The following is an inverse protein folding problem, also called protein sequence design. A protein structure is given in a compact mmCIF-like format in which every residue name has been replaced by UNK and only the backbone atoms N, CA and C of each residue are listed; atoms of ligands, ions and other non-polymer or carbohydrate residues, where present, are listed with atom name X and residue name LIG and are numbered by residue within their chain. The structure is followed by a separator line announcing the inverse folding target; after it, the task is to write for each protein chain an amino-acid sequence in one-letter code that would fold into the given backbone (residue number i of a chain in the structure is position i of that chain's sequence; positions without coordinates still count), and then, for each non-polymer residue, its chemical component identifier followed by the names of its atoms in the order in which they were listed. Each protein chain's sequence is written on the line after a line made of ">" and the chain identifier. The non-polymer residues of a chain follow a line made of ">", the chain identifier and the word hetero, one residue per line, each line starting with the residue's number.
data_IF_835200549465
#
_entry.id   IF_835200549465
#
_cell.length_a   1.000
_cell.length_b   1.000
_cell.length_c   1.000
_cell.angle_alpha   90.00
_cell.angle_beta   90.00
_cell.angle_gamma   90.00
#
_symmetry.space_group_name_H-M   'P 1'
#
loop_
_entity.id
_entity.type
_entity.pdbx_description
1 polymer ?
#
# COMPACT_ATOMS: atom_id res chain seq x y z
N UNK A 1 11.94 -2.22 -9.19
CA UNK A 1 12.23 -1.03 -9.55
C UNK A 1 13.94 -1.35 -9.98
N UNK A 2 14.52 -1.19 -11.34
CA UNK A 2 15.74 -0.92 -11.57
C UNK A 2 16.51 -0.67 -10.17
N UNK A 3 18.02 -0.55 -9.60
CA UNK A 3 18.13 -0.19 -8.63
C UNK A 3 18.73 0.71 -8.66
N UNK A 4 18.41 1.84 -9.17
CA UNK A 4 19.43 2.85 -9.71
C UNK A 4 18.60 4.60 -9.49
N UNK A 5 17.25 4.80 -8.52
CA UNK A 5 15.62 5.50 -8.41
C UNK A 5 15.96 5.75 -6.91
N UNK A 6 16.81 5.35 -6.47
CA UNK A 6 16.34 5.60 -4.63
C UNK A 6 15.46 5.09 -3.92
N UNK A 7 13.97 4.64 -5.18
CA UNK A 7 12.46 3.86 -4.72
C UNK A 7 12.18 2.70 -4.59
N UNK A 8 12.20 2.50 -3.13
CA UNK A 8 11.81 1.47 -2.49
C UNK A 8 11.05 0.16 -3.46
N UNK A 9 11.14 -0.61 -3.55
CA UNK A 9 10.65 -1.95 -4.79
C UNK A 9 8.93 -1.82 -4.97
N UNK A 10 8.85 -1.05 -5.98
CA UNK A 10 7.39 -1.31 -6.17
C UNK A 10 6.86 -2.95 -6.52
N UNK A 11 5.88 -3.27 -5.88
CA UNK A 11 5.14 -4.86 -5.64
C UNK A 11 3.93 -5.14 -6.38
N UNK A 12 3.32 -6.04 -6.50
CA UNK A 12 2.28 -6.67 -6.82
C UNK A 12 1.07 -5.87 -6.22
N UNK A 13 1.24 -5.85 -5.19
CA UNK A 13 0.29 -4.95 -4.43
C UNK A 13 -0.08 -3.62 -4.56
N UNK A 14 0.47 -2.84 -6.04
CA UNK A 14 -0.33 -2.18 -6.83
C UNK A 14 -2.06 -2.11 -7.01
N UNK A 15 -2.30 -3.25 -7.10
CA UNK A 15 -3.56 -3.69 -8.29
C UNK A 15 -4.78 -2.95 -7.74
N UNK A 16 -4.89 -2.54 -6.59
CA UNK A 16 -5.86 -1.59 -5.77
C UNK A 16 -5.27 -0.20 -6.20
N UNK A 17 -4.45 0.00 -6.34
CA UNK A 17 -4.51 1.71 -6.67
C UNK A 17 -4.78 1.70 -8.38
N UNK A 18 -4.84 0.86 -8.94
CA UNK A 18 -5.27 1.04 -10.28
C UNK A 18 -6.56 0.79 -10.85
N UNK A 19 -7.43 0.35 -9.82
CA UNK A 19 -8.77 0.30 -9.42
C UNK A 19 -9.93 1.45 -9.02
N UNK A 20 -9.16 2.39 -8.39
CA UNK A 20 -9.70 3.96 -8.00
C UNK A 20 -8.84 4.77 -7.77
N UNK A 21 -8.79 6.15 -8.63
CA UNK A 21 -8.37 7.55 -8.18
C UNK A 21 -8.24 7.96 -6.66
N UNK A 22 -8.64 7.42 -5.80
CA UNK A 22 -8.54 7.58 -3.98
C UNK A 22 -7.10 6.61 -3.77
N UNK A 23 -6.09 7.77 -3.34
CA UNK A 23 -5.22 7.03 -2.23
C UNK A 23 -4.95 5.77 -1.80
N UNK A 24 -4.41 4.79 -2.32
CA UNK A 24 -4.44 3.20 -1.64
C UNK A 24 -3.75 3.07 -0.86
N UNK A 25 -3.33 2.49 0.39
CA UNK A 25 -2.63 2.35 1.39
C UNK A 25 -2.37 0.65 2.05
N UNK A 26 -1.25 0.38 1.59
CA UNK A 26 -1.80 -1.63 1.96
C UNK A 26 -0.84 -1.46 3.09
N UNK A 27 -0.95 -2.49 4.11
CA UNK A 27 -0.81 -2.76 5.04
C UNK A 27 -0.10 -4.38 5.63
N UNK A 28 1.58 -4.23 5.91
CA UNK A 28 2.06 -5.31 5.13
C UNK A 28 2.20 -6.38 6.33
N UNK A 29 1.49 -7.61 6.67
CA UNK A 29 1.85 -8.59 7.99
C UNK A 29 3.01 -9.34 7.77
N UNK A 30 3.88 -9.28 8.74
CA UNK A 30 5.02 -9.67 8.66
C UNK A 30 5.86 -10.84 9.58
N UNK A 31 6.25 -12.06 9.62
CA UNK A 31 6.34 -12.82 10.29
C UNK A 31 8.48 -13.43 10.46
N UNK A 32 8.47 -13.59 11.33
CA UNK A 32 10.19 -13.73 11.67
C UNK A 32 10.15 -15.27 11.06
N UNK A 33 9.52 -15.78 10.97
CA UNK A 33 9.99 -17.30 10.37
C UNK A 33 8.99 -17.67 8.57
N UNK A 34 9.89 -18.13 8.13
CA UNK A 34 9.34 -18.42 6.80
C UNK A 34 7.68 -18.95 6.92
N UNK A 35 6.66 -18.61 6.35
CA UNK A 35 5.33 -18.70 6.07
C UNK A 35 5.19 -19.60 4.76
N UNK A 36 4.72 -21.10 4.32
CA UNK A 36 4.57 -21.48 3.28
C UNK A 36 2.94 -20.83 2.61
N UNK A 37 3.19 -20.00 1.55
CA UNK A 37 2.23 -19.56 0.88
C UNK A 37 1.22 -20.30 0.68
N UNK A 38 0.90 -21.79 -0.01
CA UNK A 38 0.43 -22.79 0.07
C UNK A 38 -0.53 -23.34 1.04
N UNK A 39 -0.30 -22.94 2.25
CA UNK A 39 -0.78 -23.82 3.39
C UNK A 39 -2.14 -23.10 3.72
N UNK A 40 -3.35 -23.88 3.36
CA UNK A 40 -4.20 -23.66 4.14
C UNK A 40 -4.17 -23.39 5.57
N UNK A 41 -4.15 -22.05 5.95
CA UNK A 41 -4.24 -21.58 7.15
C UNK A 41 -2.92 -20.20 7.73
N UNK A 42 -2.06 -20.22 6.16
CA UNK A 42 -1.10 -18.98 6.82
C UNK A 42 -1.85 -17.73 7.34
N UNK A 43 -2.99 -17.30 7.29
CA UNK A 43 -3.97 -16.06 7.47
C UNK A 43 -4.43 -16.65 9.01
N UNK A 44 -3.34 -16.12 10.15
CA UNK A 44 -3.50 -16.14 10.93
C UNK A 44 -4.98 -15.03 11.64
N UNK A 45 -6.29 -15.38 11.93
CA UNK A 45 -7.18 -14.09 12.10
C UNK A 45 -7.13 -13.39 12.96
N UNK A 46 -6.35 -13.52 14.16
CA UNK A 46 -5.77 -12.57 15.60
C UNK A 46 -5.17 -11.67 14.65
N UNK A 47 -4.05 -11.56 13.70
CA UNK A 47 -3.06 -10.90 12.87
C UNK A 47 -4.02 -9.80 12.34
N UNK A 48 -5.17 -10.79 11.35
CA UNK A 48 -5.98 -9.98 10.50
C UNK A 48 -6.54 -8.76 11.26
N UNK A 49 -7.31 -9.28 12.39
CA UNK A 49 -8.27 -8.39 13.26
C UNK A 49 -7.52 -7.15 13.67
N UNK A 50 -6.03 -7.66 14.14
CA UNK A 50 -5.15 -6.35 14.84
C UNK A 50 -5.02 -5.28 13.41
N UNK A 51 -4.73 -5.64 12.28
CA UNK A 51 -4.88 -4.90 11.08
C UNK A 51 -5.66 -4.06 10.94
N UNK A 52 -6.93 -5.05 10.65
CA UNK A 52 -8.37 -4.02 10.48
C UNK A 52 -8.40 -3.01 11.51
N UNK A 53 -8.08 -3.35 12.89
CA UNK A 53 -8.30 -1.99 13.97
C UNK A 53 -7.20 -1.14 13.82
N UNK A 54 -6.02 -1.42 13.28
CA UNK A 54 -5.24 -0.52 13.08
C UNK A 54 -5.68 0.63 11.95
N UNK A 55 -5.91 -0.15 10.49
CA UNK A 55 -6.66 0.80 9.71
C UNK A 55 -7.67 1.27 10.27
N UNK A 56 -8.74 0.88 11.20
CA UNK A 56 -9.34 1.96 11.42
C UNK A 56 -8.73 3.34 12.51
N UNK A 57 -8.34 2.90 13.69
CA UNK A 57 -7.36 4.20 14.07
C UNK A 57 -6.78 4.93 13.12
N UNK A 58 -5.62 4.35 12.49
CA UNK A 58 -5.60 4.92 11.18
C UNK A 58 -6.01 5.93 10.49
N UNK A 59 -6.91 5.35 9.92
CA UNK A 59 -8.45 5.94 9.05
C UNK A 59 -8.67 7.58 9.58
N UNK A 60 -9.17 7.30 11.54
CA UNK A 60 -9.31 8.37 12.15
C UNK A 60 -8.44 9.47 12.49
N UNK A 61 -7.42 8.86 13.00
CA UNK A 61 -5.79 9.44 12.92
C UNK A 61 -5.71 10.63 11.32
N UNK A 62 -6.11 10.36 10.56
CA UNK A 62 -5.63 11.00 9.28
C UNK A 62 -7.21 11.37 8.78
N UNK A 63 -8.11 11.36 9.07
CA UNK A 63 -9.28 11.87 8.91
C UNK A 63 -9.11 13.33 9.73
N UNK A 64 -8.64 13.28 11.31
CA UNK A 64 -8.28 14.45 11.87
C UNK A 64 -7.25 15.33 11.42
N UNK A 65 -6.28 15.14 10.54
CA UNK A 65 -5.35 15.75 10.12
C UNK A 65 -3.78 15.05 11.21
N UNK A 66 -4.26 14.35 12.29
CA UNK A 66 -3.26 13.80 13.36
C UNK A 66 -1.90 12.84 12.61
N UNK A 67 -2.19 11.98 11.45
CA UNK A 67 -1.12 11.66 10.72
C UNK A 67 -1.35 11.77 9.19
N UNK A 68 0.09 11.07 8.21
CA UNK A 68 0.74 11.52 7.32
C UNK A 68 0.87 9.71 6.37
N UNK A 69 0.24 9.31 5.41
CA UNK A 69 0.54 8.71 4.92
C UNK A 69 1.45 7.97 4.38
N UNK A 70 2.46 9.26 3.54
CA UNK A 70 3.42 9.00 2.76
C UNK A 70 4.39 10.27 3.43
N UNK A 71 5.52 10.47 3.12
CA UNK A 71 6.61 11.66 3.02
C UNK A 71 6.01 12.29 1.77
N UNK A 72 5.59 13.47 2.19
CA UNK A 72 5.57 14.39 1.17
C UNK A 72 6.71 14.82 -0.25
N UNK A 73 7.59 14.98 0.70
CA UNK A 73 8.93 15.24 -0.43
C UNK A 73 9.17 13.79 -0.90
N UNK A 74 9.24 12.96 -0.81
CA UNK A 74 9.03 11.75 -1.39
C UNK A 74 8.01 11.30 -2.33
N UNK A 75 7.07 11.70 -1.83
CA UNK A 75 6.08 11.57 -3.35
C UNK A 75 6.18 12.76 -4.49
N UNK A 76 6.22 13.99 -3.99
CA UNK A 76 6.98 15.22 -5.08
C UNK A 76 8.17 14.34 -5.80
N UNK A 77 9.32 13.96 -5.30
CA UNK A 77 10.07 13.16 -6.35
C UNK A 77 9.74 11.70 -7.14
N UNK A 78 8.24 11.18 -6.78
CA UNK A 78 8.44 10.36 -7.20
C UNK A 78 7.21 11.04 -8.31
N UNK A 79 6.58 11.65 -8.61
CA UNK A 79 6.09 12.29 -9.36
C UNK A 79 6.61 13.22 -10.44
N UNK A 80 7.92 13.91 -10.24
CA UNK A 80 8.63 14.53 -10.99
C UNK A 80 9.32 12.97 -11.57
N UNK A 81 9.93 12.56 -11.34
CA UNK A 81 10.33 10.87 -12.11
C UNK A 81 9.78 10.38 -12.94
N UNK A 82 8.47 10.23 -12.84
CA UNK A 82 7.22 9.18 -13.33
C UNK A 82 6.55 9.63 -13.52
N UNK A 83 5.57 11.03 -13.15
CA UNK A 83 4.61 11.51 -13.47
C UNK A 83 3.48 11.05 -12.56
N UNK A 84 2.31 11.74 -12.70
CA UNK A 84 1.62 11.38 -12.04
C UNK A 84 1.30 9.94 -12.53
N UNK A 85 0.82 8.81 -11.61
CA UNK A 85 0.56 7.44 -11.53
C UNK A 85 -0.85 6.72 -12.34
N UNK A 86 -1.52 8.00 -12.13
CA UNK A 86 -3.08 7.81 -12.55
C UNK A 86 -3.20 6.64 -14.18
N UNK A 87 -1.74 7.05 -14.91
CA UNK A 87 -1.92 5.84 -16.38
C UNK A 87 -2.39 4.85 -16.12
N UNK A 88 -1.37 4.25 -14.77
CA UNK A 88 -1.99 2.60 -14.38
C UNK A 88 -3.32 2.88 -14.23
N UNK A 89 -4.44 3.32 -13.91
CA UNK A 89 -5.49 3.25 -13.58
C UNK A 89 -6.46 2.81 -15.01
N UNK A 90 -6.65 1.25 -15.20
CA UNK A 90 -7.82 1.17 -16.31
C UNK A 90 -8.54 1.79 -16.67
N UNK A 91 -9.37 2.01 -18.08
CA UNK A 91 -10.50 2.50 -17.87
C UNK A 91 -11.52 1.40 -17.05
N UNK A 92 -12.68 1.88 -16.95
CA UNK A 92 -13.70 1.23 -16.42
C UNK A 92 -14.49 -0.17 -17.51
N UNK A 93 -14.35 -1.08 -17.11
CA UNK A 93 -15.52 -2.06 -17.80
C UNK A 93 -16.59 -1.62 -18.41
N UNK A 94 -16.72 -1.03 -19.70
CA UNK A 94 -17.52 -1.06 -20.61
C UNK A 94 -18.79 -1.69 -20.76
#
# INVERSE_FOLDING_TARGET
>A
TPYGNDVFHLNSILQPATATAAPVVGVAITTEVPVPGSGTGATHLTDVEQVARFCIEVSKAFGAGQCRFHDPAEYARLIELYGEMTHLQAPPPS
#
